data_IF_670814189797
#
_entry.id   IF_670814189797
#
_cell.length_a   1.000
_cell.length_b   1.000
_cell.length_c   1.000
_cell.angle_alpha   90.00
_cell.angle_beta   90.00
_cell.angle_gamma   90.00
#
_symmetry.space_group_name_H-M   'P 1'
#
loop_
_entity.id
_entity.type
_entity.pdbx_description
1 polymer ?
#
# COMPACT_ATOMS: atom_id res chain seq x y z
N UNK A 1 -13.92 -20.61 -21.42
CA UNK A 1 -12.93 -19.56 -21.71
C UNK A 1 -12.78 -18.17 -21.49
N UNK A 2 -12.34 -17.81 -20.43
CA UNK A 2 -12.45 -16.56 -20.05
C UNK A 2 -11.67 -15.84 -20.54
N UNK A 3 -12.36 -14.79 -21.54
CA UNK A 3 -12.26 -13.37 -22.88
C UNK A 3 -12.40 -12.33 -21.88
N UNK A 4 -11.46 -11.65 -21.76
CA UNK A 4 -11.07 -10.34 -21.54
C UNK A 4 -11.01 -9.43 -23.13
N UNK A 5 -11.99 -8.69 -23.25
CA UNK A 5 -12.58 -7.72 -24.43
C UNK A 5 -11.51 -6.19 -23.82
N UNK A 6 -10.68 -6.13 -23.94
CA UNK A 6 -10.25 -4.92 -24.15
C UNK A 6 -10.67 -3.49 -24.69
N UNK A 7 -11.38 -2.01 -24.25
CA UNK A 7 -11.41 -1.01 -24.78
C UNK A 7 -10.95 0.19 -24.96
N UNK A 8 -10.25 0.73 -25.79
CA UNK A 8 -9.12 2.08 -25.15
C UNK A 8 -10.04 3.05 -24.86
N UNK A 9 -9.65 3.37 -23.52
CA UNK A 9 -10.32 4.81 -23.44
C UNK A 9 -9.73 5.99 -24.08
N UNK A 10 -10.11 7.03 -24.77
CA UNK A 10 -10.06 7.95 -26.06
C UNK A 10 -9.89 9.07 -24.82
N UNK A 11 -9.87 9.16 -23.68
CA UNK A 11 -10.01 10.17 -22.85
C UNK A 11 -9.16 9.72 -21.36
N UNK A 12 -7.86 10.20 -20.69
CA UNK A 12 -7.58 10.17 -19.60
C UNK A 12 -8.30 10.39 -18.19
N UNK A 13 -8.77 9.69 -17.26
CA UNK A 13 -9.75 10.14 -16.76
C UNK A 13 -8.69 10.82 -15.58
N UNK A 14 -8.91 12.33 -15.87
CA UNK A 14 -8.73 13.31 -14.96
C UNK A 14 -8.91 12.81 -13.81
N UNK A 15 -8.10 12.04 -13.09
CA UNK A 15 -7.94 12.01 -11.73
C UNK A 15 -7.88 13.47 -11.23
N UNK A 16 -8.66 14.07 -10.06
CA UNK A 16 -8.57 15.57 -10.00
C UNK A 16 -7.61 15.47 -8.32
N UNK A 17 -6.25 14.25 -8.00
CA UNK A 17 -5.76 14.73 -7.40
C UNK A 17 -4.29 14.76 -7.65
N UNK A 18 -3.76 16.32 -6.78
CA UNK A 18 -2.67 16.81 -7.23
C UNK A 18 -1.38 15.52 -7.53
N UNK A 19 -1.34 14.45 -7.29
CA UNK A 19 -0.01 13.65 -7.01
C UNK A 19 -0.61 12.51 -8.44
N UNK A 20 -1.62 12.39 -8.96
CA UNK A 20 -2.02 11.25 -10.82
C UNK A 20 -1.48 12.51 -11.45
N UNK A 21 -0.86 13.52 -11.38
CA UNK A 21 -0.29 14.18 -12.94
C UNK A 21 1.17 14.35 -13.35
N UNK A 22 1.51 12.78 -12.73
CA UNK A 22 2.78 12.92 -13.16
C UNK A 22 2.88 11.53 -14.44
N UNK A 23 3.91 11.98 -15.06
CA UNK A 23 4.23 10.81 -16.02
C UNK A 23 5.79 10.45 -16.20
N UNK A 24 6.16 9.85 -16.54
CA UNK A 24 7.50 9.32 -16.44
C UNK A 24 7.85 9.55 -18.30
N UNK A 25 8.76 10.47 -18.27
CA UNK A 25 9.78 10.65 -19.38
C UNK A 25 11.06 10.22 -19.22
N UNK A 26 11.54 9.29 -19.86
CA UNK A 26 12.78 8.55 -19.42
C UNK A 26 13.84 9.28 -20.07
N UNK A 27 14.97 9.81 -20.12
CA UNK A 27 16.31 9.27 -19.72
C UNK A 27 17.70 10.08 -18.48
N UNK A 28 17.45 9.48 -17.61
CA UNK A 28 19.04 9.63 -16.68
C UNK A 28 18.62 9.72 -15.08
N UNK A 29 17.82 8.24 -14.60
CA UNK A 29 17.63 7.51 -13.66
C UNK A 29 17.41 8.31 -11.92
N UNK A 30 17.15 10.02 -11.83
CA UNK A 30 16.96 10.52 -10.49
C UNK A 30 15.61 11.64 -10.74
N UNK A 31 14.90 11.76 -11.70
CA UNK A 31 13.41 12.73 -11.56
C UNK A 31 12.85 12.01 -12.42
N UNK A 32 11.31 12.59 -11.82
CA UNK A 32 10.01 12.49 -12.34
C UNK A 32 9.70 13.63 -13.06
N UNK A 33 8.94 13.53 -14.13
CA UNK A 33 8.54 14.84 -14.65
C UNK A 33 6.90 14.79 -14.91
N UNK A 34 6.46 16.22 -14.11
CA UNK A 34 5.35 16.10 -13.81
C UNK A 34 4.78 17.13 -14.92
N UNK A 35 3.94 16.88 -16.33
CA UNK A 35 4.06 17.21 -17.26
C UNK A 35 2.32 16.87 -17.51
N UNK A 36 1.72 16.45 -16.63
CA UNK A 36 0.24 16.47 -16.43
C UNK A 36 -0.71 15.30 -17.33
N UNK A 37 0.08 14.27 -18.17
CA UNK A 37 -0.45 13.58 -18.95
C UNK A 37 -1.22 12.76 -18.05
N UNK A 38 -1.26 12.22 -16.80
CA UNK A 38 -2.40 11.60 -16.32
C UNK A 38 -1.90 10.16 -15.88
N UNK A 39 -2.88 9.65 -15.48
CA UNK A 39 -2.61 7.65 -15.58
C UNK A 39 -3.07 7.19 -16.47
N UNK A 40 -2.72 6.34 -17.18
CA UNK A 40 -3.68 5.33 -17.97
C UNK A 40 -4.70 4.15 -17.03
N UNK A 41 -5.90 4.88 -18.24
CA UNK A 41 -6.97 3.74 -17.81
C UNK A 41 -7.46 3.15 -19.22
N UNK A 42 -8.07 1.71 -18.60
CA UNK A 42 -8.38 0.69 -19.68
C UNK A 42 -9.67 0.66 -19.15
N UNK A 43 -11.12 0.27 -20.48
CA UNK A 43 -11.84 -0.96 -19.83
C UNK A 43 -12.09 -2.10 -20.75
N UNK A 44 -12.81 -2.91 -19.63
CA UNK A 44 -12.83 -4.30 -19.98
C UNK A 44 -13.94 -4.93 -20.05
N UNK A 45 -14.53 -5.66 -20.98
CA UNK A 45 -15.49 -6.96 -20.16
C UNK A 45 -14.99 -7.95 -19.91
N UNK A 46 -15.36 -8.73 -19.24
CA UNK A 46 -15.34 -10.47 -19.00
C UNK A 46 -16.68 -10.84 -18.96
N UNK A 47 -16.22 -12.44 -19.85
CA UNK A 47 -17.35 -12.63 -20.41
C UNK A 47 -17.87 -13.88 -19.50
N UNK A 48 -17.83 -13.71 -18.48
CA UNK A 48 -18.17 -14.16 -16.89
C UNK A 48 -18.77 -13.77 -15.93
N UNK A 49 -19.70 -14.50 -15.11
CA UNK A 49 -19.63 -14.00 -13.33
C UNK A 49 -18.40 -13.88 -13.00
N UNK A 50 -18.99 -12.46 -12.18
CA UNK A 50 -17.64 -12.12 -11.05
C UNK A 50 -17.48 -13.69 -9.96
N UNK A 51 -18.33 -14.25 -9.90
CA UNK A 51 -18.41 -15.92 -8.79
C UNK A 51 -17.55 -16.72 -9.20
N UNK A 52 -17.66 -16.99 -10.41
CA UNK A 52 -16.89 -17.86 -11.12
C UNK A 52 -15.02 -17.74 -10.86
N UNK A 53 -14.64 -16.32 -11.30
CA UNK A 53 -13.39 -15.89 -10.75
C UNK A 53 -13.10 -16.51 -9.37
N UNK A 54 -13.92 -15.68 -8.56
CA UNK A 54 -13.69 -15.91 -7.26
C UNK A 54 -13.96 -17.52 -6.76
N UNK A 55 -14.18 -18.31 -7.41
CA UNK A 55 -14.83 -19.74 -6.97
C UNK A 55 -13.42 -20.42 -6.61
N UNK A 56 -12.42 -19.88 -7.87
CA UNK A 56 -11.41 -20.63 -8.19
C UNK A 56 -10.76 -19.46 -9.22
N UNK A 57 -9.80 -18.72 -8.15
CA UNK A 57 -8.82 -17.79 -8.63
C UNK A 57 -7.64 -18.19 -9.09
N UNK A 58 -7.50 -17.72 -10.64
CA UNK A 58 -6.37 -18.48 -11.09
C UNK A 58 -5.58 -17.62 -11.56
N UNK A 59 -4.11 -17.60 -11.33
CA UNK A 59 -3.31 -16.01 -11.52
C UNK A 59 -3.51 -15.84 -12.98
N UNK A 60 -3.20 -16.98 -14.31
CA UNK A 60 -2.95 -16.27 -15.25
C UNK A 60 -4.55 -15.48 -15.68
N UNK A 61 -5.72 -16.00 -15.05
CA UNK A 61 -6.79 -14.73 -15.54
C UNK A 61 -6.69 -13.73 -14.44
N UNK A 62 -6.50 -13.69 -13.43
CA UNK A 62 -5.58 -12.48 -12.40
C UNK A 62 -5.30 -11.60 -13.27
N UNK A 63 -4.02 -11.66 -13.90
CA UNK A 63 -3.17 -11.12 -14.46
C UNK A 63 -3.79 -10.06 -16.01
N UNK A 64 -4.86 -10.99 -16.39
CA UNK A 64 -5.64 -10.44 -17.66
C UNK A 64 -6.50 -9.51 -16.79
N UNK A 65 -6.90 -9.20 -15.59
CA UNK A 65 -7.91 -8.27 -14.99
C UNK A 65 -6.42 -6.39 -14.83
N UNK A 66 -5.51 -7.23 -15.09
CA UNK A 66 -4.21 -5.50 -14.55
C UNK A 66 -4.22 -5.22 -16.07
N UNK A 67 -3.89 -3.79 -16.33
CA UNK A 67 -3.54 -3.02 -16.68
C UNK A 67 -2.48 -3.24 -17.95
N UNK A 68 -1.21 -4.04 -17.65
CA UNK A 68 0.12 -4.32 -17.98
C UNK A 68 0.30 -5.86 -17.21
N UNK A 69 0.96 -6.26 -18.49
CA UNK A 69 1.99 -7.86 -18.36
C UNK A 69 3.02 -7.56 -17.40
N UNK A 70 2.62 -8.05 -16.00
CA UNK A 70 3.72 -7.85 -15.20
C UNK A 70 4.74 -8.68 -14.98
N UNK A 71 4.83 -9.47 -16.16
CA UNK A 71 6.20 -10.28 -16.38
C UNK A 71 6.67 -9.30 -17.11
N UNK A 72 6.73 -8.54 -17.56
CA UNK A 72 7.69 -7.32 -18.51
C UNK A 72 8.86 -6.99 -17.11
N UNK A 73 9.68 -6.83 -17.80
CA UNK A 73 10.59 -6.10 -16.80
C UNK A 73 10.02 -4.75 -16.63
N UNK A 74 9.90 -4.05 -15.45
CA UNK A 74 10.84 -3.15 -14.74
C UNK A 74 10.83 -1.83 -15.80
N UNK A 75 9.85 -1.12 -16.37
CA UNK A 75 10.30 -0.02 -17.05
C UNK A 75 9.64 -0.26 -18.66
N UNK A 76 9.44 -1.49 -18.90
CA UNK A 76 9.10 -1.67 -20.52
C UNK A 76 7.77 -0.88 -20.72
N UNK A 77 6.96 -0.14 -20.41
CA UNK A 77 5.99 0.54 -20.39
C UNK A 77 5.23 1.76 -20.06
N UNK A 78 6.68 2.93 -19.65
CA UNK A 78 6.73 4.35 -19.22
C UNK A 78 5.68 4.97 -18.09
N UNK A 79 4.70 4.25 -17.66
CA UNK A 79 3.58 4.72 -16.85
C UNK A 79 3.67 4.38 -15.52
N UNK A 80 3.52 5.72 -14.76
CA UNK A 80 3.73 5.71 -12.95
C UNK A 80 2.40 5.08 -12.49
N UNK A 81 1.47 5.02 -13.19
CA UNK A 81 0.09 4.37 -12.61
C UNK A 81 -0.65 4.23 -13.65
N UNK A 82 -1.75 3.30 -13.77
CA UNK A 82 -2.35 2.06 -14.52
C UNK A 82 -3.31 1.67 -14.34
N UNK A 83 -4.57 2.14 -14.48
CA UNK A 83 -5.89 1.59 -13.96
C UNK A 83 -6.56 0.48 -15.34
N UNK A 84 -7.08 -0.29 -14.72
CA UNK A 84 -7.93 -1.40 -15.39
C UNK A 84 -8.96 -1.40 -14.79
N UNK A 85 -10.21 -1.11 -15.66
CA UNK A 85 -11.33 -1.45 -15.07
C UNK A 85 -12.82 -2.35 -15.50
N UNK A 86 -12.89 -3.89 -14.96
CA UNK A 86 -13.20 -5.08 -15.30
C UNK A 86 -14.59 -5.03 -15.07
N UNK A 87 -15.85 -5.47 -16.19
CA UNK A 87 -16.80 -5.30 -16.29
C UNK A 87 -17.54 -6.94 -16.00
N UNK A 88 -17.67 -7.46 -15.37
CA UNK A 88 -18.25 -8.88 -15.38
C UNK A 88 -20.16 -8.76 -15.77
N UNK A 89 -20.40 -9.69 -16.30
CA UNK A 89 -21.81 -10.35 -17.43
C UNK A 89 -22.54 -10.06 -15.57
N UNK A 90 -22.55 -10.39 -14.89
CA UNK A 90 -23.07 -10.05 -13.52
C UNK A 90 -23.61 -9.06 -13.27
N UNK A 91 -22.66 -7.77 -13.72
CA UNK A 91 -22.55 -6.55 -13.31
C UNK A 91 -21.55 -6.16 -12.33
N UNK A 92 -20.72 -7.69 -11.89
CA UNK A 92 -19.29 -7.15 -10.74
C UNK A 92 -18.74 -6.44 -11.60
N UNK A 93 -17.73 -6.13 -10.51
CA UNK A 93 -16.55 -5.46 -11.31
C UNK A 93 -15.20 -5.88 -10.21
N UNK A 94 -13.97 -5.59 -11.25
CA UNK A 94 -13.01 -5.54 -10.67
C UNK A 94 -11.84 -4.57 -11.01
N UNK A 95 -11.35 -3.62 -10.56
CA UNK A 95 -10.61 -2.52 -10.49
C UNK A 95 -8.95 -3.15 -10.33
N UNK A 96 -8.16 -3.12 -11.41
CA UNK A 96 -6.73 -3.48 -11.66
C UNK A 96 -6.17 -2.69 -11.37
N UNK A 97 -5.36 -2.24 -10.67
CA UNK A 97 -4.70 -1.14 -10.12
C UNK A 97 -2.53 -1.40 -10.55
N UNK A 98 -1.69 -1.19 -11.59
CA UNK A 98 -0.69 -0.84 -11.43
C UNK A 98 0.06 0.50 -10.73
N UNK A 99 0.85 0.17 -10.21
CA UNK A 99 1.64 1.57 -9.34
C UNK A 99 3.21 1.05 -9.61
N UNK A 100 3.72 1.76 -10.19
CA UNK A 100 5.52 2.04 -10.07
C UNK A 100 6.05 1.61 -9.01
N UNK A 101 6.79 1.03 -8.85
CA UNK A 101 7.26 0.54 -7.28
C UNK A 101 8.35 1.75 -7.09
N UNK A 102 8.57 2.59 -8.06
CA UNK A 102 9.78 3.32 -8.06
C UNK A 102 9.39 4.24 -7.29
N UNK A 103 8.37 4.08 -7.06
CA UNK A 103 7.72 5.74 -6.25
C UNK A 103 6.74 5.31 -4.74
N UNK A 104 6.46 4.38 -5.29
CA UNK A 104 5.23 3.96 -3.92
C UNK A 104 5.38 2.65 -3.65
N UNK A 105 5.28 2.44 -2.22
CA UNK A 105 5.50 1.00 -1.15
C UNK A 105 3.84 0.74 -1.17
N UNK A 106 3.66 0.14 -0.48
CA UNK A 106 2.43 -0.39 -0.18
C UNK A 106 1.51 0.18 0.43
N UNK A 107 1.95 0.91 1.39
CA UNK A 107 1.38 2.47 2.48
C UNK A 107 0.78 3.07 1.49
N UNK A 108 1.55 3.51 0.68
CA UNK A 108 1.48 5.04 -0.78
C UNK A 108 0.25 4.38 -1.43
N UNK A 109 0.14 3.32 -1.80
CA UNK A 109 -0.60 2.50 -2.67
C UNK A 109 -1.76 2.32 -2.30
N UNK A 110 -2.15 2.13 -1.06
CA UNK A 110 -3.19 1.97 -0.12
C UNK A 110 -3.65 3.39 0.03
N UNK A 111 -2.87 4.07 0.34
CA UNK A 111 -3.64 5.59 1.08
C UNK A 111 -3.70 6.44 -0.30
N UNK A 112 -3.23 6.35 -1.09
CA UNK A 112 -3.98 6.23 -2.61
C UNK A 112 -5.69 5.72 -3.08
N UNK A 113 -5.13 4.37 -3.15
CA UNK A 113 -6.72 3.80 -3.43
C UNK A 113 -8.28 4.21 -2.26
N UNK A 114 -7.52 4.59 -1.10
CA UNK A 114 -8.46 5.26 -0.36
C UNK A 114 -8.70 6.39 -0.29
N UNK A 115 -8.14 7.43 -0.61
CA UNK A 115 -8.54 8.98 -1.17
C UNK A 115 -9.50 8.82 -2.11
N UNK A 116 -8.93 7.89 -3.54
CA UNK A 116 -9.66 7.84 -4.58
C UNK A 116 -10.86 7.89 -4.16
N UNK A 117 -11.33 6.37 -3.81
CA UNK A 117 -12.35 5.85 -3.10
C UNK A 117 -13.22 7.26 -2.16
N UNK A 118 -12.56 8.10 -0.88
CA UNK A 118 -13.22 9.21 -1.04
C UNK A 118 -13.66 10.28 -1.53
N UNK A 119 -13.01 10.86 -2.71
CA UNK A 119 -12.93 11.48 -3.63
C UNK A 119 -14.41 11.04 -4.29
N UNK A 120 -14.42 10.19 -4.88
CA UNK A 120 -15.73 9.37 -5.56
C UNK A 120 -16.70 9.80 -5.12
N UNK A 121 -16.43 8.93 -3.48
CA UNK A 121 -17.66 9.32 -2.49
C UNK A 121 -18.21 10.50 -1.71
N UNK A 122 -17.82 11.54 -3.13
CA UNK A 122 -18.57 12.86 -2.71
C UNK A 122 -18.12 13.64 -1.15
N UNK A 123 -17.33 13.23 -0.68
CA UNK A 123 -17.36 13.76 0.71
C UNK A 123 -17.22 15.05 0.78
N UNK A 124 -18.53 15.64 1.44
CA UNK A 124 -18.61 17.38 1.48
C UNK A 124 -17.21 17.77 1.54
N UNK A 125 -16.84 18.37 0.80
CA UNK A 125 -15.84 19.79 0.53
C UNK A 125 -15.95 20.93 0.78
N UNK A 126 -15.90 21.77 2.29
CA UNK A 126 -16.03 23.28 2.40
C UNK A 126 -15.11 23.61 2.46
N UNK A 127 -14.77 24.93 1.84
CA UNK A 127 -13.57 26.35 2.44
C UNK A 127 -14.16 26.82 3.23
N UNK A 128 -13.80 26.28 4.40
CA UNK A 128 -14.31 27.52 5.79
C UNK A 128 -12.58 28.75 6.08
N UNK A 129 -13.13 29.79 5.80
CA UNK A 129 -11.75 30.60 6.02
C UNK A 129 -11.98 31.24 7.44
N UNK A 130 -10.81 31.03 8.33
CA UNK A 130 -10.54 31.98 9.21
C UNK A 130 -10.30 32.94 8.91
N UNK A 131 -10.76 34.39 9.57
CA UNK A 131 -9.75 35.67 9.37
C UNK A 131 -9.24 35.81 10.67
N UNK A 132 -8.09 36.42 10.06
CA UNK A 132 -7.11 36.92 11.49
C UNK A 132 -7.84 37.26 12.66
N UNK A 133 -8.36 38.64 12.97
CA UNK A 133 -8.85 39.05 14.24
C UNK A 133 -9.92 37.83 14.96
N UNK A 134 -10.79 36.82 14.10
CA UNK A 134 -11.45 35.81 14.71
C UNK A 134 -10.43 34.89 15.15
N UNK A 135 -9.07 33.99 14.92
CA UNK A 135 -8.06 33.82 14.84
C UNK A 135 -7.52 33.70 16.30
N UNK A 136 -7.22 35.47 16.60
CA UNK A 136 -6.56 36.02 17.60
C UNK A 136 -7.50 35.89 18.72
N UNK A 137 -9.37 36.28 18.54
CA UNK A 137 -10.51 35.63 20.03
C UNK A 137 -10.48 34.33 20.38
N UNK A 138 -9.78 33.71 19.08
CA UNK A 138 -10.75 31.83 19.10
C UNK A 138 -8.97 31.66 20.49
N UNK A 139 -7.86 32.09 19.96
CA UNK A 139 -6.69 31.92 21.08
C UNK A 139 -6.58 32.66 22.06
N UNK A 140 -7.49 33.88 22.42
CA UNK A 140 -7.87 33.64 23.78
C UNK A 140 -8.58 32.89 24.50
N UNK A 141 -9.86 32.63 23.51
CA UNK A 141 -10.34 31.70 24.42
C UNK A 141 -10.03 30.57 24.38
N UNK A 142 -8.93 30.24 23.97
CA UNK A 142 -8.51 28.45 24.05
C UNK A 142 -7.04 28.29 24.98
N UNK A 143 -6.87 29.85 25.26
CA UNK A 143 -5.93 29.72 26.57
C UNK A 143 -6.19 28.76 27.72
N UNK A 144 -4.99 28.54 28.37
CA UNK A 144 -5.36 28.24 29.88
C UNK A 144 -4.35 27.92 30.23
N UNK A 145 -4.40 27.82 31.88
CA UNK A 145 -3.15 27.88 32.74
C UNK A 145 -2.06 27.34 32.27
N UNK A 146 -2.09 26.42 31.60
CA UNK A 146 -1.30 25.20 31.49
C UNK A 146 -0.24 25.49 30.12
N UNK A 147 -1.68 26.15 29.08
CA UNK A 147 -0.94 26.74 27.62
C UNK A 147 -1.76 28.03 27.33
N UNK A 148 -0.77 29.02 27.85
CA UNK A 148 -1.33 30.75 28.19
C UNK A 148 -1.38 31.42 26.94
N UNK A 149 -0.69 30.84 25.86
CA UNK A 149 -1.06 31.54 24.27
C UNK A 149 -0.91 30.52 23.72
N UNK A 150 -2.07 29.56 23.25
CA UNK A 150 -2.04 28.46 21.82
C UNK A 150 -1.64 29.38 20.44
N UNK A 151 -0.84 28.46 19.55
CA UNK A 151 -0.84 28.55 18.85
C UNK A 151 -2.04 28.96 17.60
N UNK A 152 -2.23 29.94 16.37
CA UNK A 152 -3.06 29.79 15.38
C UNK A 152 -3.19 28.58 15.19
N UNK A 153 -2.62 27.21 14.69
CA UNK A 153 -3.44 26.16 14.41
C UNK A 153 -3.74 25.61 15.44
N UNK A 154 -3.19 25.32 16.38
CA UNK A 154 -3.81 24.54 17.59
C UNK A 154 -5.18 25.37 18.34
N UNK A 155 -5.06 26.37 18.09
CA UNK A 155 -6.70 26.96 18.42
C UNK A 155 -8.01 26.61 17.04
N UNK A 156 -7.49 26.56 15.77
CA UNK A 156 -8.68 26.35 14.44
C UNK A 156 -8.89 24.49 14.38
N UNK A 157 -7.48 24.55 14.73
CA UNK A 157 -7.34 22.37 15.05
C UNK A 157 -8.48 22.18 15.86
N UNK A 158 -8.31 22.14 17.15
CA UNK A 158 -9.24 22.56 18.24
C UNK A 158 -10.82 22.57 18.09
N UNK A 159 -11.09 23.48 17.68
CA UNK A 159 -11.74 24.22 17.50
C UNK A 159 -13.26 23.46 15.93
N UNK A 160 -12.00 22.97 15.35
CA UNK A 160 -12.76 22.18 14.14
C UNK A 160 -12.91 20.49 14.66
N UNK A 161 -11.94 20.26 15.19
CA UNK A 161 -12.51 18.38 16.08
C UNK A 161 -13.61 18.79 17.47
N UNK A 162 -13.29 20.05 17.86
CA UNK A 162 -14.61 19.89 18.72
C UNK A 162 -15.88 20.05 18.11
N UNK A 163 -16.25 20.58 16.96
CA UNK A 163 -16.94 20.88 16.47
C UNK A 163 -17.26 19.30 15.70
N UNK A 164 -16.36 18.23 14.87
CA UNK A 164 -16.56 17.52 14.59
C UNK A 164 -16.83 16.63 15.45
N UNK A 165 -16.69 16.44 16.31
CA UNK A 165 -17.12 15.75 17.73
C UNK A 165 -18.65 16.08 18.05
N UNK A 166 -18.98 16.98 18.16
CA UNK A 166 -20.23 17.23 18.16
C UNK A 166 -21.32 16.78 16.97
N UNK A 167 -20.58 16.85 15.44
CA UNK A 167 -21.29 16.14 14.65
C UNK A 167 -21.58 14.48 14.96
N UNK A 168 -20.40 14.11 15.31
CA UNK A 168 -20.46 13.01 15.27
C UNK A 168 -21.76 12.44 16.53
N UNK A 169 -21.37 12.78 17.20
CA UNK A 169 -22.65 12.76 18.38
C UNK A 169 -24.16 13.08 18.41
N UNK A 170 -24.35 13.55 16.81
CA UNK A 170 -25.90 14.22 16.88
C UNK A 170 -26.30 13.12 15.93
N UNK A 171 -24.94 13.25 15.13
CA UNK A 171 -25.44 11.55 14.47
C UNK A 171 -25.73 10.12 14.77
N UNK A 172 -25.07 9.87 15.36
CA UNK A 172 -25.01 8.23 15.94
C UNK A 172 -25.72 8.48 17.47
N UNK A 173 -26.33 9.56 18.35
CA UNK A 173 -27.05 9.84 19.09
C UNK A 173 -26.73 9.64 20.78
N UNK A 174 -25.08 9.30 20.31
CA UNK A 174 -23.91 9.36 21.52
C UNK A 174 -22.69 9.75 21.28
N UNK A 175 -21.95 10.48 22.51
CA UNK A 175 -20.39 10.67 22.37
C UNK A 175 -19.56 9.01 22.28
N UNK A 176 -18.73 9.73 20.87
CA UNK A 176 -17.62 8.37 20.66
C UNK A 176 -16.65 8.87 20.90
N UNK A 177 -15.40 7.41 21.44
CA UNK A 177 -13.97 8.01 21.48
C UNK A 177 -13.70 8.52 20.00
N UNK A 178 -12.76 9.47 20.07
CA UNK A 178 -12.09 10.09 18.85
C UNK A 178 -10.67 11.07 19.29
N UNK A 179 -9.96 10.68 18.25
CA UNK A 179 -8.71 11.08 17.77
C UNK A 179 -8.52 11.76 16.79
N UNK A 180 -7.37 12.96 17.21
CA UNK A 180 -6.77 13.83 16.12
C UNK A 180 -5.35 13.41 16.23
N UNK A 181 -5.14 13.20 14.47
CA UNK A 181 -4.09 13.16 13.97
C UNK A 181 -3.53 14.83 13.20
N UNK A 182 -2.09 14.59 13.62
CA UNK A 182 -1.69 16.06 12.98
C UNK A 182 0.00 16.19 12.48
N UNK A 183 -0.50 16.40 11.08
CA UNK A 183 0.79 15.74 10.00
C UNK A 183 1.68 17.25 10.10
N UNK A 184 3.02 17.09 10.84
CA UNK A 184 3.54 17.80 10.75
C UNK A 184 4.68 17.97 9.72
N UNK A 185 5.30 19.15 9.69
CA UNK A 185 6.22 18.77 8.26
C UNK A 185 7.64 18.94 9.62
N UNK A 186 8.33 17.83 9.59
CA UNK A 186 9.49 17.32 10.32
C UNK A 186 10.79 17.83 10.07
N UNK A 187 10.57 18.44 8.76
CA UNK A 187 11.91 18.61 8.09
C UNK A 187 12.46 19.95 8.38
N UNK A 188 11.58 21.15 8.96
CA UNK A 188 11.98 22.22 9.94
C UNK A 188 11.86 21.93 11.49
N UNK A 189 11.77 20.99 11.73
CA UNK A 189 12.14 20.75 13.30
C UNK A 189 13.27 20.02 13.76
N UNK A 190 13.58 18.61 12.48
CA UNK A 190 14.58 17.67 13.39
C UNK A 190 15.73 18.54 12.12
N UNK A 191 16.59 18.83 12.64
CA UNK A 191 17.68 19.45 11.94
C UNK A 191 18.46 18.06 11.55
N UNK A 192 18.07 17.58 10.27
CA UNK A 192 18.46 16.54 9.59
C UNK A 192 19.56 17.28 8.39
N UNK A 193 20.96 16.67 8.83
CA UNK A 193 21.41 16.76 7.10
C UNK A 193 21.22 16.69 6.17
N UNK A 194 20.85 17.06 5.17
CA UNK A 194 20.35 16.12 3.76
C UNK A 194 18.92 15.54 4.02
N UNK A 195 17.65 16.50 3.94
CA UNK A 195 16.22 15.22 3.72
C UNK A 195 15.52 16.79 2.65
N UNK A 196 15.57 16.32 1.37
CA UNK A 196 14.72 17.18 0.66
C UNK A 196 13.25 17.44 0.79
N UNK A 197 12.93 18.79 0.41
CA UNK A 197 11.71 18.58 1.20
C UNK A 197 10.33 18.14 0.66
N UNK A 198 10.33 17.66 -0.16
CA UNK A 198 8.88 16.64 -0.47
C UNK A 198 9.02 14.97 -0.73
N UNK A 199 9.25 14.25 0.38
CA UNK A 199 9.34 13.08 0.18
C UNK A 199 8.04 12.32 -0.07
N UNK A 200 7.40 11.82 -1.20
CA UNK A 200 6.92 11.03 -0.97
C UNK A 200 7.95 10.18 -2.07
N UNK A 201 7.45 8.49 -1.49
CA UNK A 201 8.36 7.61 -2.30
C UNK A 201 8.77 6.37 -1.06
N UNK A 202 9.27 5.06 -1.79
CA UNK A 202 9.46 3.93 -1.17
C UNK A 202 9.77 4.47 0.28
N UNK A 203 9.61 3.67 1.15
CA UNK A 203 10.17 4.15 2.60
C UNK A 203 9.74 2.63 3.05
N UNK A 204 10.72 1.73 2.74
CA UNK A 204 11.21 0.42 3.10
C UNK A 204 12.61 0.21 3.51
N UNK A 205 12.36 -1.27 4.53
CA UNK A 205 14.17 -1.46 4.89
C UNK A 205 13.70 -3.16 4.81
N UNK A 206 14.96 -3.92 4.74
CA UNK A 206 14.85 -5.33 4.59
C UNK A 206 15.75 -5.49 5.96
N UNK A 207 14.85 -6.76 6.49
CA UNK A 207 15.78 -7.23 8.01
C UNK A 207 16.19 -8.68 7.53
N UNK A 208 17.17 -9.41 7.80
CA UNK A 208 17.58 -10.84 7.22
C UNK A 208 17.95 -11.59 8.52
N UNK A 209 17.04 -12.95 8.23
CA UNK A 209 17.16 -14.00 9.07
C UNK A 209 17.71 -15.06 8.80
N UNK A 210 19.06 -15.60 9.50
CA UNK A 210 19.92 -16.79 8.93
C UNK A 210 19.69 -17.47 9.92
N UNK A 211 19.93 -18.72 9.12
CA UNK A 211 19.83 -20.43 9.89
C UNK A 211 20.98 -20.84 9.38
N UNK A 212 21.28 -21.57 9.62
CA UNK A 212 22.57 -22.94 9.86
C UNK A 212 21.87 -24.19 8.69
N UNK A 213 22.56 -25.03 7.97
CA UNK A 213 22.09 -26.07 7.72
C UNK A 213 20.62 -26.56 8.39
N UNK A 214 19.92 -27.27 8.07
CA UNK A 214 18.87 -28.58 8.83
C UNK A 214 17.98 -27.85 9.11
N UNK A 215 16.71 -28.81 9.05
CA UNK A 215 15.25 -28.41 9.99
C UNK A 215 15.59 -28.05 11.30
N UNK A 216 14.22 -26.60 10.92
CA UNK A 216 14.69 -26.14 12.24
C UNK A 216 13.01 -26.31 12.83
N UNK A 217 13.00 -26.30 14.23
CA UNK A 217 11.52 -26.05 14.87
C UNK A 217 11.01 -24.78 14.68
N UNK A 218 9.68 -24.50 14.52
CA UNK A 218 8.83 -23.41 14.41
C UNK A 218 9.37 -22.29 15.49
N UNK A 219 9.25 -22.61 17.06
CA UNK A 219 9.96 -21.55 17.42
C UNK A 219 11.11 -21.15 17.70
N UNK A 220 12.06 -21.85 16.97
CA UNK A 220 13.49 -21.47 16.98
C UNK A 220 13.28 -20.15 15.68
N UNK A 221 12.68 -20.86 14.68
CA UNK A 221 12.52 -20.06 13.17
C UNK A 221 11.70 -18.93 13.60
N UNK A 222 10.58 -18.41 14.29
CA UNK A 222 10.01 -17.19 15.31
C UNK A 222 10.87 -16.74 15.69
N UNK A 223 11.83 -17.32 16.93
CA UNK A 223 12.56 -16.29 17.69
C UNK A 223 14.08 -15.65 16.79
N UNK A 224 14.33 -16.26 15.67
CA UNK A 224 15.12 -15.49 14.73
C UNK A 224 15.02 -14.16 13.78
N UNK A 225 13.18 -14.56 13.32
CA UNK A 225 12.59 -13.82 12.49
C UNK A 225 12.67 -11.94 13.69
N UNK A 226 12.33 -12.47 15.42
CA UNK A 226 11.62 -11.60 15.66
C UNK A 226 12.94 -10.62 16.37
N UNK A 227 14.19 -11.50 16.79
CA UNK A 227 15.58 -11.56 16.59
C UNK A 227 16.04 -9.67 15.82
N UNK A 228 16.12 -10.83 14.71
CA UNK A 228 16.03 -9.91 13.49
C UNK A 228 15.53 -8.87 13.27
N UNK A 229 14.00 -8.58 13.37
CA UNK A 229 13.48 -7.49 13.44
C UNK A 229 13.85 -6.32 14.69
N UNK A 230 14.18 -7.12 15.45
CA UNK A 230 14.05 -5.88 16.48
C UNK A 230 15.66 -5.33 16.12
N UNK A 231 16.90 -5.56 15.66
CA UNK A 231 18.13 -5.58 15.38
C UNK A 231 17.80 -4.60 14.11
N UNK A 232 16.91 -4.87 13.34
CA UNK A 232 16.79 -4.04 12.23
C UNK A 232 16.21 -2.34 13.06
N UNK A 233 15.01 -2.22 14.13
CA UNK A 233 14.25 -1.36 14.34
C UNK A 233 15.29 -0.87 15.39
N UNK A 234 16.42 -0.91 15.86
CA UNK A 234 18.09 -0.69 16.89
C UNK A 234 18.30 0.11 15.24
N UNK A 235 18.83 -0.59 14.88
CA UNK A 235 19.93 0.12 13.66
C UNK A 235 19.15 0.88 12.82
N UNK A 236 17.95 0.90 12.84
CA UNK A 236 16.64 2.23 11.90
C UNK A 236 16.99 3.38 13.22
N UNK A 237 16.91 3.22 14.10
CA UNK A 237 16.79 4.59 15.03
C UNK A 237 18.22 5.36 15.60
N UNK A 238 19.24 4.26 14.99
CA UNK A 238 20.72 5.02 14.59
C UNK A 238 20.87 5.56 13.80
N UNK A 239 20.29 5.24 12.26
CA UNK A 239 20.34 5.49 11.04
C UNK A 239 19.61 6.77 10.78
N UNK A 240 18.30 7.36 11.37
CA UNK A 240 17.74 8.50 11.42
C UNK A 240 17.77 9.27 12.30
N UNK A 241 19.59 8.98 12.67
CA UNK A 241 20.52 10.19 13.12
C UNK A 241 21.71 10.32 12.15
N UNK A 242 21.96 9.69 11.01
CA UNK A 242 23.21 9.95 10.36
C UNK A 242 22.56 9.69 8.79
N UNK A 243 23.56 9.21 7.96
CA UNK A 243 23.02 9.27 6.63
C UNK A 243 22.57 7.93 6.17
N UNK A 244 21.07 7.56 5.93
CA UNK A 244 20.53 6.65 5.33
C UNK A 244 20.78 6.20 3.98
N UNK A 245 21.96 6.91 3.14
CA UNK A 245 21.92 6.65 1.63
C UNK A 245 23.25 5.84 1.97
N UNK A 246 24.09 5.30 2.69
CA UNK A 246 24.82 4.11 2.98
C UNK A 246 24.34 3.08 3.05
N UNK A 247 23.58 2.95 4.22
CA UNK A 247 22.65 1.53 4.40
C UNK A 247 21.74 1.26 3.18
N UNK A 248 21.01 1.90 2.13
CA UNK A 248 20.53 1.65 1.30
C UNK A 248 21.05 0.77 0.43
N UNK A 249 22.88 1.30 0.01
CA UNK A 249 24.19 0.51 -0.63
C UNK A 249 24.32 -0.57 -0.09
N UNK A 250 24.51 -0.78 1.33
CA UNK A 250 25.03 -2.00 2.50
C UNK A 250 23.47 -3.09 2.08
N UNK A 251 22.54 -2.99 2.03
CA UNK A 251 21.56 -3.50 1.90
C UNK A 251 20.96 -4.18 -0.03
N UNK A 252 21.54 -2.96 -0.88
CA UNK A 252 21.50 -3.82 -2.27
C UNK A 252 22.42 -4.81 -2.45
N UNK A 253 24.00 -4.20 -1.92
CA UNK A 253 25.22 -4.95 -1.94
C UNK A 253 24.71 -6.43 -1.07
N UNK A 254 24.31 -6.41 0.17
CA UNK A 254 24.15 -8.11 1.01
C UNK A 254 22.89 -8.13 -0.23
N UNK A 255 22.01 -8.11 -0.92
CA UNK A 255 20.87 -8.20 -1.17
C UNK A 255 21.20 -9.11 -3.18
N UNK A 256 22.74 -8.65 -3.39
CA UNK A 256 22.90 -9.09 -4.36
C UNK A 256 24.01 -9.99 -4.24
N UNK A 257 24.56 -10.26 -3.54
CA UNK A 257 25.58 -11.56 -2.92
C UNK A 257 24.38 -12.48 -3.02
N UNK A 258 23.78 -12.55 -1.98
CA UNK A 258 23.07 -13.27 -1.30
C UNK A 258 22.13 -14.14 -2.88
N UNK A 259 21.06 -13.64 -3.76
CA UNK A 259 20.90 -13.56 -5.00
C UNK A 259 22.10 -14.11 -5.87
N UNK A 260 23.66 -14.22 -5.90
CA UNK A 260 24.52 -14.85 -6.35
C UNK A 260 24.61 -16.50 -5.71
N UNK A 261 24.62 -16.45 -4.29
CA UNK A 261 25.17 -17.45 -4.08
C UNK A 261 24.24 -18.88 -4.51
N UNK A 262 25.00 -19.84 -4.75
CA UNK A 262 24.03 -20.86 -5.21
C UNK A 262 23.58 -21.95 -3.86
N UNK A 263 24.16 -22.16 -2.70
CA UNK A 263 23.91 -22.87 -1.34
C UNK A 263 23.22 -22.12 -0.45
N UNK A 264 22.68 -20.63 -0.99
CA UNK A 264 21.79 -20.18 -0.32
C UNK A 264 19.99 -20.18 -0.80
N UNK A 265 19.18 -20.86 -0.44
CA UNK A 265 17.54 -20.16 -0.78
C UNK A 265 17.71 -19.35 0.27
N UNK A 266 17.53 -17.85 -0.80
CA UNK A 266 16.94 -16.78 -0.18
C UNK A 266 15.16 -16.40 -0.62
N UNK A 267 14.72 -16.39 0.22
CA UNK A 267 12.99 -16.08 0.91
C UNK A 267 13.12 -14.50 0.98
N UNK A 268 12.13 -14.06 0.24
CA UNK A 268 11.47 -12.74 0.86
C UNK A 268 10.06 -12.55 1.38
N UNK A 269 9.99 -11.90 1.90
CA UNK A 269 8.58 -11.77 2.35
C UNK A 269 8.18 -10.62 2.17
N UNK A 270 6.88 -9.50 1.67
CA UNK A 270 6.69 -8.62 1.66
C UNK A 270 5.39 -8.91 1.85
N UNK A 271 4.88 -8.00 3.26
CA UNK A 271 3.67 -7.92 3.92
C UNK A 271 2.40 -7.43 3.91
N UNK A 272 1.37 -7.41 3.41
CA UNK A 272 0.06 -6.13 3.68
C UNK A 272 -0.61 -6.28 4.76
N UNK A 273 -0.52 -6.79 5.39
CA UNK A 273 -1.19 -7.74 6.86
C UNK A 273 -1.86 -6.00 6.93
N UNK A 274 -2.67 -5.70 8.28
CA UNK A 274 -2.84 -4.69 8.62
C UNK A 274 -3.15 -3.37 8.48
N UNK A 275 -2.91 -3.24 7.05
CA UNK A 275 -3.63 -2.08 5.64
C UNK A 275 -4.81 -2.70 6.01
N UNK A 276 -5.53 -1.11 5.72
CA UNK A 276 -6.87 -1.04 5.25
C UNK A 276 -7.01 -1.19 4.02
N UNK A 277 -7.03 -2.40 3.61
CA UNK A 277 -7.21 -2.22 2.21
C UNK A 277 -8.25 -2.99 1.79
N UNK A 278 -9.34 -3.40 2.60
CA UNK A 278 -10.90 -3.61 2.25
C UNK A 278 -11.64 -2.19 2.53
N UNK A 279 -11.04 -0.81 2.84
CA UNK A 279 -11.74 -0.18 3.22
C UNK A 279 -12.15 0.94 1.81
N UNK A 280 -11.53 0.63 0.87
CA UNK A 280 -11.65 1.58 -0.02
C UNK A 280 -13.46 1.37 -0.69
N UNK A 281 -14.28 2.44 -0.58
CA UNK A 281 -15.54 2.41 -1.05
C UNK A 281 -15.96 3.43 -1.75
N UNK A 282 -16.37 3.59 -2.59
CA UNK A 282 -16.39 4.28 -4.39
C UNK A 282 -18.00 4.88 -4.12
N UNK A 283 -18.73 3.91 -3.03
CA UNK A 283 -20.02 4.18 -2.99
C UNK A 283 -20.76 2.92 -3.84
N UNK A 284 -20.44 2.54 -4.14
CA UNK A 284 -20.85 0.82 -4.64
C UNK A 284 -20.63 -0.28 -3.84
N UNK A 285 -20.14 0.18 -2.39
CA UNK A 285 -19.69 -0.46 -1.50
C UNK A 285 -18.56 -1.06 -1.41
N UNK A 286 -18.16 -1.75 -0.23
CA UNK A 286 -16.48 -2.22 -0.12
C UNK A 286 -15.99 -3.42 -1.12
N UNK A 287 -14.80 -3.67 -1.32
CA UNK A 287 -14.42 -4.99 -1.78
C UNK A 287 -14.58 -6.22 -1.39
N UNK A 288 -15.48 -7.32 -2.09
CA UNK A 288 -15.69 -8.46 -1.40
C UNK A 288 -14.27 -9.51 -1.64
N UNK A 289 -13.23 -9.22 -2.45
CA UNK A 289 -12.03 -9.57 -1.93
C UNK A 289 -10.59 -8.91 -3.09
N UNK A 290 -9.22 -8.63 -2.18
CA UNK A 290 -8.62 -7.73 -2.55
C UNK A 290 -7.33 -8.45 -2.57
N UNK A 291 -6.44 -8.44 -3.76
CA UNK A 291 -5.26 -9.68 -4.17
C UNK A 291 -4.42 -9.06 -4.73
N UNK A 292 -3.15 -9.57 -5.13
CA UNK A 292 -2.16 -8.85 -5.66
C UNK A 292 -1.95 -10.20 -6.79
N UNK A 293 -1.10 -9.79 -8.00
CA UNK A 293 -0.30 -10.93 -8.87
C UNK A 293 0.85 -10.42 -8.57
N UNK A 294 1.63 -10.84 -7.21
CA UNK A 294 3.21 -10.39 -7.53
C UNK A 294 3.94 -10.99 -8.53
N UNK A 295 4.90 -10.38 -9.15
CA UNK A 295 5.92 -11.11 -9.69
C UNK A 295 6.47 -12.34 -9.43
N UNK A 296 6.54 -13.40 -10.90
CA UNK A 296 6.51 -14.84 -10.38
C UNK A 296 8.43 -14.94 -10.55
N UNK A 297 8.63 -13.83 -8.88
CA UNK A 297 10.30 -14.10 -8.29
C UNK A 297 10.22 -15.41 -7.75
N UNK A 298 10.92 -16.33 -7.85
CA UNK A 298 11.00 -17.65 -7.30
C UNK A 298 11.57 -17.06 -5.60
N UNK A 299 10.86 -17.92 -4.95
CA UNK A 299 11.00 -17.40 -3.18
C UNK A 299 10.49 -16.14 -2.66
N UNK A 300 9.59 -14.96 -3.59
CA UNK A 300 8.84 -14.32 -2.95
C UNK A 300 7.87 -13.84 -3.16
N UNK A 301 7.76 -14.15 -1.57
CA UNK A 301 5.97 -14.68 -0.81
C UNK A 301 5.23 -13.49 -0.87
N UNK A 302 4.27 -13.42 -0.80
CA UNK A 302 3.41 -12.38 -0.54
C UNK A 302 2.03 -12.52 0.68
N UNK A 303 2.04 -11.66 1.10
CA UNK A 303 0.86 -11.62 2.55
C UNK A 303 -0.06 -10.56 2.39
N UNK A 304 -1.40 -11.25 2.65
CA UNK A 304 -2.23 -10.04 2.75
C UNK A 304 -3.33 -10.67 4.06
N UNK A 305 -4.13 -9.75 4.88
CA UNK A 305 -4.99 -10.15 5.59
C UNK A 305 -6.50 -10.46 4.22
N UNK A 306 -7.39 -11.23 5.05
CA UNK A 306 -8.65 -12.05 4.58
C UNK A 306 -9.43 -10.61 4.77
N UNK A 307 -10.60 -11.25 4.17
CA UNK A 307 -11.80 -9.83 4.66
C UNK A 307 -11.91 -9.62 5.81
N UNK A 308 -12.12 -10.00 6.68
CA UNK A 308 -12.79 -10.46 8.16
C UNK A 308 -11.23 -10.10 8.99
N UNK A 309 -10.32 -9.98 8.64
CA UNK A 309 -9.14 -9.65 9.25
C UNK A 309 -9.14 -10.71 10.64
N UNK A 310 -8.95 -12.17 10.27
CA UNK A 310 -9.21 -12.60 10.96
C UNK A 310 -8.38 -14.16 10.51
N UNK A 311 -7.98 -14.12 9.76
CA UNK A 311 -6.87 -14.91 8.92
C UNK A 311 -5.75 -14.21 7.95
N UNK A 312 -4.57 -14.90 6.94
CA UNK A 312 -3.79 -14.23 6.38
C UNK A 312 -3.74 -15.15 4.88
N UNK A 313 -4.15 -14.63 3.75
CA UNK A 313 -3.89 -15.08 2.49
C UNK A 313 -2.47 -15.36 2.15
N UNK A 314 -1.82 -16.27 1.69
CA UNK A 314 -0.30 -16.09 1.37
C UNK A 314 -0.34 -16.68 -0.27
N UNK A 315 0.67 -15.91 -0.89
CA UNK A 315 1.18 -15.78 -2.50
C UNK A 315 2.32 -16.73 -2.68
N UNK A 316 3.11 -17.79 -2.88
CA UNK A 316 3.76 -18.38 -2.62
C UNK A 316 4.75 -19.01 -4.08
N UNK A 317 5.86 -17.97 -4.75
CA UNK A 317 5.85 -18.32 -6.20
C UNK A 317 7.02 -19.19 -5.70
N UNK A 318 7.02 -20.82 -5.62
CA UNK A 318 8.42 -21.62 -6.08
C UNK A 318 7.97 -22.28 -7.34
N UNK A 319 9.53 -22.81 -7.54
CA UNK A 319 9.61 -23.93 -8.68
C UNK A 319 8.54 -24.66 -8.53
N UNK A 320 8.37 -25.16 -9.77
CA UNK A 320 7.52 -26.23 -10.30
C UNK A 320 7.46 -27.80 -9.42
N UNK A 321 9.65 -27.99 -9.20
CA UNK A 321 9.97 -29.23 -8.23
C UNK A 321 9.37 -28.66 -6.61
N UNK A 322 9.93 -27.37 -6.36
CA UNK A 322 9.91 -27.34 -4.53
C UNK A 322 8.46 -27.31 -4.44
N UNK A 323 7.31 -26.50 -5.46
CA UNK A 323 5.83 -26.46 -5.24
C UNK A 323 5.59 -28.10 -4.59
N UNK A 324 5.82 -29.47 -5.57
CA UNK A 324 4.86 -30.65 -6.00
C UNK A 324 5.46 -30.81 -4.31
N UNK A 325 6.48 -30.71 -3.63
CA UNK A 325 6.55 -31.42 -2.01
C UNK A 325 5.92 -30.36 -1.20
N UNK A 326 5.83 -28.82 -1.44
CA UNK A 326 5.09 -27.99 -0.56
C UNK A 326 3.87 -28.56 -0.44
N UNK A 327 3.12 -28.42 -1.81
CA UNK A 327 1.59 -28.92 -1.24
C UNK A 327 1.24 -29.96 -0.99
N UNK A 328 2.08 -30.80 -0.62
CA UNK A 328 1.99 -32.49 0.16
C UNK A 328 2.25 -32.16 1.83
N UNK A 329 2.98 -31.17 1.98
CA UNK A 329 3.59 -30.69 3.47
C UNK A 329 3.10 -30.99 4.18
N UNK A 330 2.24 -32.44 4.76
CA UNK A 330 1.61 -32.35 6.28
C UNK A 330 1.40 -31.80 7.20
N UNK A 331 2.40 -30.79 7.45
CA UNK A 331 2.69 -29.52 8.35
C UNK A 331 2.10 -28.57 8.23
N UNK A 332 2.44 -28.14 6.90
CA UNK A 332 1.59 -27.06 5.99
C UNK A 332 0.06 -27.52 6.25
N UNK A 333 -0.64 -28.43 5.45
CA UNK A 333 -1.85 -28.85 5.16
C UNK A 333 -2.35 -28.73 6.46
N UNK A 334 -1.81 -29.16 8.06
CA UNK A 334 -2.51 -28.97 9.47
C UNK A 334 -2.84 -27.67 9.70
N UNK A 335 -2.43 -26.00 8.97
CA UNK A 335 -3.00 -24.87 9.14
C UNK A 335 -3.27 -24.26 7.84
N UNK A 336 -3.51 -24.72 6.80
CA UNK A 336 -3.68 -23.97 5.90
C UNK A 336 -4.17 -24.99 4.52
N UNK A 337 -5.37 -24.40 3.91
CA UNK A 337 -5.94 -25.04 3.02
C UNK A 337 -5.28 -24.50 1.42
N UNK A 338 -5.26 -25.23 0.51
CA UNK A 338 -4.15 -24.62 -0.54
C UNK A 338 -5.61 -24.56 -1.85
N UNK A 339 -5.64 -23.27 -2.31
CA UNK A 339 -6.02 -22.03 -3.53
C UNK A 339 -7.52 -22.57 -3.32
N UNK A 340 -7.93 -22.01 -2.13
CA UNK A 340 -9.57 -21.81 -1.10
C UNK A 340 -10.51 -20.64 -2.47
N UNK A 341 -11.34 -21.16 -2.24
CA UNK A 341 -12.68 -19.90 -2.67
C UNK A 341 -12.55 -18.04 -2.14
N UNK A 342 -12.73 -17.71 -2.93
CA UNK A 342 -12.32 -16.31 -2.46
C UNK A 342 -14.11 -15.43 -1.77
N UNK A 343 -14.73 -16.74 -1.83
CA UNK A 343 -16.32 -16.26 -1.50
C UNK A 343 -16.47 -16.18 -0.05
#
# INVERSE_FOLDING_TARGET
MVTVQLTPIKHPISLDHPSLKLSLISTHFESIECNDSGADSVEAHVNCPLAHLLQKPDVEILRKLLPVDTRLPVGAGGCLLSVQTNFFECGGLAIGVCFSHRIADAFTFISFMKSWADINAGVPLKRIVFRGPKIAELRAKAASESIPQPSRIEAVTALIWKCAMAASRSNHGFSRPSTLSHVVNLRKRIALPSSPENSMGNIYSLFFAETDAGEKELPVLVGLLRGSQEKLCEKLTELARADASSWVVEIKEKMKGLRGEKDVDLYIFSSWCEFPTYEADFRWGKPTWVTSTPPLIKNSIFLLDTRKGDGIEAWIPLSKQDMAFFERDENLLAFASLDPSAL
#
